data_IF_364057469382
#
_entry.id   IF_364057469382
#
_cell.length_a   1.000
_cell.length_b   1.000
_cell.length_c   1.000
_cell.angle_alpha   90.00
_cell.angle_beta   90.00
_cell.angle_gamma   90.00
#
_symmetry.space_group_name_H-M   'P 1'
#
loop_
_entity.id
_entity.type
_entity.pdbx_description
1 polymer ?
#
# COMPACT_ATOMS: atom_id res chain seq x y z
N UNK A 1 8.01 0.21 23.83
CA UNK A 1 8.05 -0.54 22.56
C UNK A 1 8.58 -2.13 22.67
N UNK A 2 7.73 -3.13 22.29
CA UNK A 2 8.17 -4.57 22.79
C UNK A 2 7.86 -4.75 21.13
N UNK A 3 8.73 -4.92 20.38
CA UNK A 3 8.80 -6.01 19.27
C UNK A 3 9.29 -7.08 18.97
N UNK A 4 7.89 -8.01 19.26
CA UNK A 4 8.84 -9.31 18.96
C UNK A 4 8.23 -9.85 17.65
N UNK A 5 9.76 -9.99 17.18
CA UNK A 5 10.18 -11.07 15.47
C UNK A 5 10.23 -12.31 16.22
N UNK A 6 9.33 -13.65 15.81
CA UNK A 6 10.07 -14.65 15.85
C UNK A 6 10.32 -14.82 14.44
N UNK A 7 11.54 -15.07 14.24
CA UNK A 7 12.42 -15.44 13.64
C UNK A 7 12.62 -16.88 13.12
N UNK A 8 11.58 -18.08 12.83
CA UNK A 8 12.39 -19.42 13.23
C UNK A 8 13.63 -19.75 12.09
N UNK A 9 14.97 -19.64 12.58
CA UNK A 9 16.12 -20.11 12.41
C UNK A 9 16.14 -21.73 11.57
N UNK A 10 16.40 -21.80 10.65
CA UNK A 10 16.66 -23.15 10.31
C UNK A 10 18.21 -23.30 10.13
N UNK A 11 19.17 -24.00 10.42
CA UNK A 11 20.54 -23.73 10.59
C UNK A 11 21.28 -23.69 8.95
N UNK A 12 21.32 -22.88 8.59
CA UNK A 12 22.07 -21.92 7.27
C UNK A 12 23.29 -22.63 7.44
N UNK A 13 24.18 -23.53 6.24
CA UNK A 13 25.18 -23.45 5.84
C UNK A 13 25.43 -22.50 4.90
N UNK A 14 27.04 -21.77 5.82
CA UNK A 14 27.49 -20.92 5.05
C UNK A 14 28.03 -21.50 3.98
N UNK A 15 27.45 -21.05 2.17
CA UNK A 15 28.34 -21.25 1.51
C UNK A 15 28.48 -20.26 1.03
N UNK A 16 29.24 -19.14 0.91
CA UNK A 16 30.03 -18.05 0.03
C UNK A 16 28.90 -17.86 -1.08
N UNK A 17 28.08 -17.41 -1.09
CA UNK A 17 27.46 -16.65 -2.53
C UNK A 17 27.98 -15.47 -2.98
N UNK A 18 28.43 -15.64 -4.38
CA UNK A 18 28.78 -14.62 -5.32
C UNK A 18 27.42 -13.77 -4.93
N UNK A 19 27.53 -12.86 -4.57
CA UNK A 19 25.98 -11.83 -4.91
C UNK A 19 26.07 -11.93 -6.40
N UNK A 20 24.54 -13.04 -6.75
CA UNK A 20 24.16 -12.50 -7.84
C UNK A 20 23.38 -11.03 -7.87
N UNK A 21 23.60 -9.81 -8.34
CA UNK A 21 23.66 -8.72 -8.43
C UNK A 21 21.93 -8.59 -9.25
N UNK A 22 20.89 -8.58 -8.28
CA UNK A 22 19.68 -9.06 -8.69
C UNK A 22 19.14 -7.96 -9.42
N UNK A 23 19.37 -8.05 -11.10
CA UNK A 23 18.55 -7.19 -12.03
C UNK A 23 17.67 -6.23 -11.43
N UNK A 24 17.58 -5.09 -11.06
CA UNK A 24 16.17 -3.94 -10.96
C UNK A 24 15.71 -4.24 -12.09
N UNK A 25 14.99 -4.73 -11.94
CA UNK A 25 13.44 -4.24 -13.12
C UNK A 25 12.04 -3.39 -12.78
N UNK A 26 12.28 -2.49 -13.56
CA UNK A 26 11.47 -1.28 -13.49
C UNK A 26 10.13 -1.22 -14.27
N UNK A 27 9.03 -1.61 -13.58
CA UNK A 27 7.45 -2.11 -14.19
C UNK A 27 6.54 -0.54 -14.53
N UNK A 28 7.17 0.43 -13.78
CA UNK A 28 6.23 1.79 -14.26
C UNK A 28 6.22 2.63 -15.43
N UNK A 29 7.47 2.07 -16.42
CA UNK A 29 7.42 2.90 -18.00
C UNK A 29 6.77 2.17 -18.40
N UNK A 30 5.61 0.98 -18.59
CA UNK A 30 4.56 0.14 -18.97
C UNK A 30 5.89 -0.80 -19.86
N UNK A 31 7.28 -0.92 -19.72
CA UNK A 31 7.79 -2.08 -20.17
C UNK A 31 8.88 -2.87 -19.26
N UNK A 32 9.04 -4.00 -18.94
CA UNK A 32 10.18 -4.61 -17.90
C UNK A 32 11.61 -3.68 -18.65
N UNK A 33 11.85 -3.03 -17.70
CA UNK A 33 13.57 -2.21 -18.11
C UNK A 33 14.07 -2.63 -17.16
N UNK A 34 15.91 -2.85 -17.44
CA UNK A 34 16.76 -2.71 -15.96
C UNK A 34 16.42 -1.49 -16.03
N UNK A 35 16.69 -0.67 -14.76
CA UNK A 35 16.45 0.15 -14.26
C UNK A 35 17.69 1.33 -14.47
N UNK A 36 19.35 0.60 -14.85
CA UNK A 36 20.16 1.44 -15.34
C UNK A 36 19.85 2.03 -17.03
N UNK A 37 18.52 1.19 -17.36
CA UNK A 37 18.09 1.58 -19.26
C UNK A 37 17.39 2.86 -19.43
N UNK A 38 16.74 3.49 -18.06
CA UNK A 38 15.76 4.49 -18.26
C UNK A 38 15.97 5.67 -17.87
N UNK A 39 15.45 6.43 -19.66
CA UNK A 39 15.96 7.87 -19.37
C UNK A 39 15.17 9.14 -18.32
N UNK A 40 14.98 8.50 -17.43
CA UNK A 40 13.61 9.03 -16.41
C UNK A 40 14.42 9.00 -14.98
N UNK A 41 14.24 10.09 -14.11
CA UNK A 41 14.80 9.79 -12.83
C UNK A 41 13.62 8.84 -11.93
N UNK A 42 14.08 7.64 -11.64
CA UNK A 42 13.51 6.66 -11.20
C UNK A 42 14.18 6.13 -9.91
N UNK A 43 13.18 6.31 -8.97
CA UNK A 43 14.15 5.94 -7.51
C UNK A 43 13.39 4.36 -7.06
N UNK A 44 13.93 3.05 -6.44
CA UNK A 44 13.37 2.37 -6.02
C UNK A 44 13.97 1.81 -4.75
N UNK A 45 12.50 1.49 -3.60
CA UNK A 45 12.75 1.13 -2.47
C UNK A 45 12.71 -0.15 -2.50
N UNK A 46 13.99 -1.05 -1.99
CA UNK A 46 14.19 -2.37 -2.43
C UNK A 46 13.68 -2.97 -1.17
N UNK A 47 13.82 -4.12 -0.97
CA UNK A 47 12.83 -5.43 0.02
C UNK A 47 13.87 -4.78 1.44
N UNK A 48 14.79 -4.63 1.57
CA UNK A 48 15.51 -4.55 2.83
C UNK A 48 15.15 -3.37 3.33
N UNK A 49 14.91 -2.16 2.76
CA UNK A 49 13.78 -0.91 3.40
C UNK A 49 12.90 -0.67 3.89
N UNK A 50 11.87 -1.81 2.67
CA UNK A 50 10.57 -1.95 3.08
C UNK A 50 10.53 -2.36 4.16
N UNK A 51 11.18 -3.74 4.42
CA UNK A 51 11.01 -4.78 6.11
C UNK A 51 11.56 -3.96 7.26
N UNK A 52 12.34 -2.43 7.16
CA UNK A 52 13.16 -1.90 7.85
C UNK A 52 11.85 -0.96 8.24
N UNK A 53 11.07 -0.32 7.52
CA UNK A 53 10.32 0.47 7.35
C UNK A 53 8.66 -0.03 8.01
N UNK A 54 8.41 -1.40 7.31
CA UNK A 54 7.32 -2.06 7.93
C UNK A 54 7.37 -2.57 9.22
N UNK A 55 8.45 -2.81 10.26
CA UNK A 55 8.95 -2.58 11.42
C UNK A 55 8.73 -1.75 12.34
N UNK A 56 9.05 -0.37 11.47
CA UNK A 56 8.89 0.73 12.16
C UNK A 56 7.11 1.29 12.15
N UNK A 57 6.62 1.15 10.95
CA UNK A 57 4.75 1.65 10.79
C UNK A 57 4.16 0.45 9.96
N UNK A 58 4.43 -1.10 10.72
CA UNK A 58 3.34 -1.98 10.21
C UNK A 58 2.06 -1.91 9.17
N UNK A 59 1.20 -0.71 10.03
CA UNK A 59 -0.28 -0.31 9.48
C UNK A 59 -0.28 0.48 8.32
N UNK A 60 0.99 1.18 7.57
CA UNK A 60 0.72 1.93 6.46
C UNK A 60 2.19 2.56 5.71
N UNK A 61 2.15 2.80 4.59
CA UNK A 61 3.45 2.94 3.78
C UNK A 61 3.82 4.60 3.74
N UNK A 62 3.19 5.43 4.70
CA UNK A 62 3.61 6.92 4.65
C UNK A 62 5.48 7.15 5.14
N UNK A 63 5.50 6.23 5.97
CA UNK A 63 6.98 6.64 6.55
C UNK A 63 8.29 5.95 5.67
N UNK A 64 7.21 4.76 4.56
CA UNK A 64 8.36 4.44 3.58
C UNK A 64 8.71 5.35 2.29
N UNK A 65 7.45 6.45 2.43
CA UNK A 65 7.41 7.20 0.75
C UNK A 65 7.86 8.76 2.03
N UNK A 66 7.97 8.84 2.87
CA UNK A 66 8.96 10.07 3.27
C UNK A 66 10.14 10.25 3.38
N UNK A 67 10.58 9.16 2.82
CA UNK A 67 12.54 8.89 2.95
C UNK A 67 12.86 9.35 1.69
N UNK A 68 11.59 8.96 0.76
CA UNK A 68 12.17 9.33 -0.65
C UNK A 68 12.07 10.63 -1.30
N UNK A 69 13.54 11.08 -1.92
CA UNK A 69 13.81 12.84 -1.65
C UNK A 69 12.85 13.10 -2.67
N UNK A 70 12.53 14.52 -2.32
CA UNK A 70 11.20 15.12 -3.13
C UNK A 70 9.92 14.56 -2.73
N UNK A 71 9.62 13.30 -2.49
CA UNK A 71 8.42 13.14 -1.68
C UNK A 71 7.72 14.17 -0.12
N UNK A 72 6.87 14.31 -0.32
CA UNK A 72 6.32 14.47 1.21
C UNK A 72 5.17 13.67 1.59
N UNK A 73 4.94 13.65 2.39
CA UNK A 73 3.17 12.38 2.81
C UNK A 73 3.06 13.81 3.88
N UNK A 74 1.70 14.88 3.21
CA UNK A 74 1.22 15.58 4.04
C UNK A 74 0.13 15.55 4.82
N UNK A 75 -0.29 15.28 6.06
CA UNK A 75 -1.44 15.15 6.77
C UNK A 75 -2.40 16.46 6.21
N UNK A 76 -3.48 15.91 6.08
CA UNK A 76 -4.68 16.95 5.21
C UNK A 76 -5.83 16.74 6.43
N UNK A 77 -6.16 16.28 7.51
CA UNK A 77 -7.19 16.46 8.98
C UNK A 77 -6.15 16.00 10.01
N UNK A 78 -6.31 17.54 10.85
CA UNK A 78 -5.67 16.75 12.40
C UNK A 78 -6.29 15.61 13.01
N UNK A 79 -7.46 15.67 12.48
CA UNK A 79 -8.47 14.34 13.61
C UNK A 79 -8.78 13.33 13.00
N UNK A 80 -8.54 12.90 11.47
CA UNK A 80 -9.00 11.74 10.98
C UNK A 80 -7.19 11.82 10.04
N UNK A 81 -6.39 12.08 10.55
CA UNK A 81 -5.00 11.60 10.29
C UNK A 81 -5.05 11.16 8.79
N UNK A 82 -5.58 11.93 8.12
CA UNK A 82 -5.81 11.86 6.40
C UNK A 82 -4.80 11.96 5.99
N UNK A 83 -3.77 11.79 4.92
CA UNK A 83 -2.48 12.20 4.63
C UNK A 83 -2.73 12.28 2.75
N UNK A 84 -1.76 13.08 2.06
CA UNK A 84 -1.86 12.85 1.12
C UNK A 84 -0.05 13.40 0.73
N UNK A 85 0.30 12.81 -0.88
CA UNK A 85 1.73 13.10 -1.09
C UNK A 85 1.57 14.00 -2.05
N UNK A 86 2.62 14.36 -1.40
CA UNK A 86 2.82 15.93 -2.55
C UNK A 86 4.83 14.84 -3.07
N UNK A 87 4.90 15.65 -4.67
CA UNK A 87 5.88 15.05 -5.12
C UNK A 87 6.25 16.37 -5.47
N UNK A 88 7.35 16.87 -5.62
CA UNK A 88 8.64 18.46 -6.17
C UNK A 88 7.62 19.26 -5.68
N UNK A 89 6.59 19.76 -4.45
CA UNK A 89 6.07 20.85 -4.03
C UNK A 89 4.32 20.78 -4.56
N UNK A 90 4.19 19.77 -5.70
CA UNK A 90 3.09 19.72 -6.49
C UNK A 90 2.08 18.81 -4.99
N UNK A 91 0.68 19.42 -5.55
CA UNK A 91 -0.72 18.69 -5.02
C UNK A 91 -0.64 16.82 -5.49
N UNK A 92 -0.95 16.76 -4.29
CA UNK A 92 -1.34 14.90 -4.43
C UNK A 92 -1.92 14.45 -5.70
N UNK A 93 -3.10 15.47 -6.27
CA UNK A 93 -4.02 14.60 -6.84
C UNK A 93 -2.59 14.82 -8.19
N UNK A 94 -2.00 15.37 -8.33
CA UNK A 94 -0.85 15.22 -9.68
C UNK A 94 -0.13 14.23 -9.09
N UNK A 95 -0.39 13.48 -8.35
CA UNK A 95 0.61 12.31 -8.10
C UNK A 95 -0.17 10.74 -8.35
N UNK A 96 0.26 10.27 -9.24
CA UNK A 96 -0.47 8.91 -9.87
C UNK A 96 -0.11 7.42 -8.65
N UNK A 97 -0.95 6.79 -7.81
CA UNK A 97 -0.89 5.66 -7.20
C UNK A 97 -1.17 4.42 -8.06
N UNK A 98 -0.11 3.77 -8.39
CA UNK A 98 -0.30 2.28 -9.05
C UNK A 98 0.11 1.26 -7.89
N UNK A 99 -0.19 0.18 -8.76
CA UNK A 99 0.22 -1.49 -8.06
C UNK A 99 -0.15 -2.36 -8.73
N UNK A 100 1.51 -2.61 -8.98
CA UNK A 100 2.05 -4.00 -10.04
C UNK A 100 1.49 -3.35 -11.42
N UNK A 101 1.33 -2.23 -11.56
CA UNK A 101 1.45 -1.02 -13.23
C UNK A 101 0.36 -0.27 -13.35
N UNK A 102 -0.68 -1.24 -12.25
CA UNK A 102 -2.16 -0.52 -12.84
C UNK A 102 -2.59 0.56 -11.97
N UNK A 103 -3.76 1.18 -12.10
CA UNK A 103 -4.05 2.78 -11.14
C UNK A 103 -4.79 1.88 -9.87
N UNK A 104 -4.38 2.54 -8.72
CA UNK A 104 -5.05 2.08 -7.46
C UNK A 104 -6.05 3.43 -7.40
N UNK A 105 -5.93 4.09 -6.91
CA UNK A 105 -6.55 5.14 -6.34
C UNK A 105 -6.72 6.81 -7.13
N UNK A 106 -7.65 7.38 -7.04
CA UNK A 106 -7.36 8.65 -7.55
C UNK A 106 -9.40 9.30 -7.07
N UNK A 107 -8.71 11.11 -7.26
CA UNK A 107 -10.13 11.64 -6.76
C UNK A 107 -10.25 11.53 -5.28
N UNK A 108 -11.60 11.73 -4.75
CA UNK A 108 -11.94 11.70 -3.31
C UNK A 108 -11.72 10.73 -3.03
N UNK A 109 -10.91 9.12 -3.02
CA UNK A 109 -10.43 7.49 -2.70
C UNK A 109 -9.48 8.21 -2.56
N UNK A 110 -8.40 8.74 -2.90
CA UNK A 110 -6.86 9.22 -2.93
C UNK A 110 -6.46 9.66 -1.39
N UNK A 111 -7.18 10.13 -0.65
CA UNK A 111 -6.84 10.86 0.77
C UNK A 111 -6.90 10.18 1.74
N UNK A 112 -7.25 8.85 1.59
CA UNK A 112 -7.21 7.84 2.54
C UNK A 112 -6.45 6.72 2.15
N UNK A 113 -5.88 6.45 0.65
CA UNK A 113 -4.96 5.51 0.03
C UNK A 113 -4.12 4.93 1.11
N UNK A 114 -2.86 5.75 1.13
CA UNK A 114 -1.62 5.82 1.70
C UNK A 114 -2.08 5.11 3.18
N UNK A 115 -3.09 5.53 3.84
CA UNK A 115 -3.86 4.84 5.05
C UNK A 115 -3.63 3.33 5.14
N UNK A 116 -4.35 2.76 4.13
CA UNK A 116 -4.85 1.37 4.20
C UNK A 116 -4.08 0.66 3.27
N UNK A 117 -2.89 1.14 2.51
CA UNK A 117 -1.90 -0.09 2.29
C UNK A 117 -0.90 -0.24 3.25
N UNK A 118 -1.12 -1.78 3.74
CA UNK A 118 0.76 -2.30 4.72
C UNK A 118 1.54 -2.52 3.59
N UNK A 119 2.52 -2.59 3.86
CA UNK A 119 4.06 -2.65 3.29
C UNK A 119 4.32 -4.41 3.00
N UNK A 120 4.13 -5.10 4.09
CA UNK A 120 4.01 -6.42 4.19
C UNK A 120 3.90 -7.18 2.83
N UNK A 121 3.33 -6.92 1.67
CA UNK A 121 3.23 -7.61 1.19
C UNK A 121 3.32 -6.71 -0.63
N UNK A 122 4.76 -6.35 0.05
CA UNK A 122 5.11 -5.30 -1.26
C UNK A 122 6.98 -5.76 -1.39
N UNK A 123 7.07 -6.23 -2.31
CA UNK A 123 8.12 -6.34 -2.73
C UNK A 123 9.47 -5.15 -3.08
N UNK A 124 8.86 -4.35 -4.07
CA UNK A 124 9.71 -2.71 -4.02
C UNK A 124 8.91 -1.56 -4.27
N UNK A 125 9.06 -0.31 -3.75
CA UNK A 125 8.25 0.88 -4.36
C UNK A 125 8.96 1.41 -5.60
N UNK A 126 8.65 1.84 -6.36
CA UNK A 126 9.25 2.36 -7.95
C UNK A 126 8.35 4.03 -7.91
N UNK A 127 9.74 4.95 -7.71
CA UNK A 127 9.12 6.42 -7.44
C UNK A 127 9.27 7.04 -9.30
N UNK A 128 8.68 7.34 -9.47
CA UNK A 128 9.22 8.09 -11.33
C UNK A 128 9.15 9.54 -10.74
N UNK A 129 9.84 10.09 -11.38
CA UNK A 129 9.63 12.04 -10.81
C UNK A 129 9.63 12.32 -11.83
N UNK A 130 8.58 13.26 -11.74
CA UNK A 130 8.41 14.08 -13.34
C UNK A 130 7.23 13.55 -14.15
N UNK A 131 7.01 14.55 -15.01
CA UNK A 131 6.11 14.18 -15.63
C UNK A 131 5.85 13.21 -16.19
N UNK A 132 4.70 12.44 -16.52
CA UNK A 132 4.61 11.00 -16.80
C UNK A 132 3.37 11.08 -17.47
N UNK A 133 2.59 11.93 -17.96
CA UNK A 133 1.02 11.97 -18.15
C UNK A 133 1.11 11.77 -19.96
N UNK A 134 1.72 11.58 -20.40
CA UNK A 134 1.91 10.50 -22.14
C UNK A 134 1.34 9.19 -21.18
N UNK A 135 2.18 8.38 -20.59
CA UNK A 135 1.65 7.18 -20.02
C UNK A 135 0.54 6.99 -19.31
N UNK A 136 -0.01 7.57 -18.09
CA UNK A 136 -0.94 7.79 -17.11
C UNK A 136 -1.99 8.75 -17.27
N UNK A 137 -1.53 9.41 -18.20
CA UNK A 137 -3.11 10.91 -17.80
C UNK A 137 -2.27 11.97 -17.17
N UNK A 138 -3.42 12.47 -16.80
CA UNK A 138 -3.25 14.31 -16.20
C UNK A 138 -2.82 14.07 -14.91
N UNK A 139 -3.55 13.02 -14.04
CA UNK A 139 -2.88 12.21 -12.69
C UNK A 139 -1.41 12.17 -12.83
N UNK A 140 -0.76 12.23 -13.72
CA UNK A 140 0.98 11.73 -13.52
C UNK A 140 1.90 12.89 -13.92
N UNK A 141 1.31 13.75 -13.07
CA UNK A 141 1.70 15.35 -13.94
C UNK A 141 3.33 15.94 -12.52
N UNK A 142 3.09 15.21 -11.64
CA UNK A 142 4.10 15.02 -10.53
C UNK A 142 5.15 14.18 -10.86
N UNK A 143 4.27 13.12 -11.10
CA UNK A 143 4.96 11.72 -11.26
C UNK A 143 4.03 10.48 -10.62
N UNK A 144 4.82 9.50 -10.23
CA UNK A 144 4.06 8.05 -10.06
C UNK A 144 4.72 7.56 -9.03
N UNK A 145 4.27 6.53 -8.18
CA UNK A 145 4.68 5.76 -7.20
C UNK A 145 3.57 4.38 -7.63
N UNK A 146 4.51 3.76 -7.80
CA UNK A 146 4.18 2.24 -8.19
C UNK A 146 4.46 1.26 -7.37
N UNK A 147 3.82 0.33 -6.66
CA UNK A 147 3.84 -0.32 -5.24
C UNK A 147 3.80 -1.51 -6.17
N UNK A 148 5.03 -2.32 -6.28
CA UNK A 148 5.27 -3.72 -6.61
C UNK A 148 4.96 -4.91 -5.54
N UNK A 149 3.78 -5.40 -6.20
CA UNK A 149 3.93 -6.72 -4.63
C UNK A 149 4.54 -7.98 -4.88
N UNK A 150 4.68 -8.86 -4.01
CA UNK A 150 5.66 -9.63 -3.49
C UNK A 150 4.82 -11.05 -4.77
N UNK A 151 5.41 -11.78 -5.18
CA UNK A 151 5.75 -12.92 -6.27
C UNK A 151 5.42 -14.24 -5.42
N UNK A 152 4.56 -15.29 -6.10
CA UNK A 152 4.96 -16.66 -5.47
C UNK A 152 6.37 -17.00 -5.79
N UNK A 153 6.99 -17.41 -4.46
CA UNK A 153 8.07 -18.38 -4.67
C UNK A 153 8.17 -20.16 -4.72
N UNK A 154 8.60 -20.70 -5.48
CA UNK A 154 8.89 -22.40 -5.49
C UNK A 154 8.90 -22.61 -3.81
N UNK A 155 9.58 -22.39 -2.87
CA UNK A 155 9.23 -22.75 -1.28
C UNK A 155 8.11 -21.71 -0.39
N UNK A 156 7.65 -22.40 -0.38
CA UNK A 156 6.49 -22.09 0.68
C UNK A 156 7.15 -20.73 1.36
N UNK A 157 6.37 -19.53 1.46
CA UNK A 157 6.65 -18.37 2.58
C UNK A 157 6.23 -18.30 2.91
N UNK A 158 6.51 -17.66 4.56
CA UNK A 158 5.39 -17.06 5.47
C UNK A 158 5.95 -16.40 6.31
N UNK A 159 5.51 -15.17 6.13
CA UNK A 159 5.80 -13.74 6.91
C UNK A 159 4.72 -13.63 7.91
N UNK A 160 5.28 -13.53 9.39
CA UNK A 160 3.71 -12.62 10.31
C UNK A 160 4.82 -11.87 10.99
N UNK A 161 3.83 -10.83 11.03
CA UNK A 161 4.82 -9.04 11.32
C UNK A 161 2.92 -9.29 12.42
N UNK A 162 3.71 -8.70 14.00
CA UNK A 162 2.84 -8.23 15.01
C UNK A 162 3.45 -6.98 15.90
N UNK A 163 2.62 -5.80 15.80
CA UNK A 163 2.87 -4.66 16.70
C UNK A 163 2.07 -4.33 17.81
N UNK A 164 2.33 -3.45 18.77
CA UNK A 164 1.55 -3.33 19.67
C UNK A 164 2.21 -1.89 20.15
N UNK A 165 1.31 -0.67 20.48
CA UNK A 165 1.80 0.69 20.61
C UNK A 165 1.27 0.87 22.04
N UNK A 166 1.67 1.89 22.60
CA UNK A 166 1.60 2.47 23.99
C UNK A 166 -0.11 3.23 24.02
N UNK A 167 -0.58 3.45 22.55
CA UNK A 167 -1.73 4.30 22.10
C UNK A 167 -3.02 2.98 22.18
N UNK A 168 -3.00 2.13 22.62
CA UNK A 168 -3.22 0.89 22.17
C UNK A 168 -3.38 0.51 21.02
N UNK A 169 -2.89 0.98 19.94
CA UNK A 169 -3.03 0.06 18.71
C UNK A 169 -2.12 -1.19 18.63
N UNK A 170 -2.96 -1.73 17.50
CA UNK A 170 -2.30 -3.01 17.25
C UNK A 170 -2.07 -3.37 15.90
N UNK A 171 -1.46 -4.09 15.24
CA UNK A 171 -1.05 -3.98 13.90
C UNK A 171 -0.79 -6.06 13.33
N UNK A 172 -1.58 -6.63 13.01
CA UNK A 172 -1.19 -7.63 12.68
C UNK A 172 -1.59 -8.23 11.43
N UNK A 173 -0.06 -8.68 10.81
CA UNK A 173 -0.38 -8.68 9.15
C UNK A 173 0.46 -9.81 8.96
N UNK A 174 -0.04 -10.77 7.59
CA UNK A 174 0.46 -11.80 7.16
C UNK A 174 0.80 -12.15 6.00
N UNK A 175 1.80 -12.56 5.71
CA UNK A 175 2.02 -12.92 3.88
C UNK A 175 2.14 -14.12 3.82
N UNK A 176 1.50 -15.01 2.79
CA UNK A 176 1.58 -16.77 2.51
C UNK A 176 2.02 -16.39 0.93
N UNK A 177 2.73 -17.31 0.48
CA UNK A 177 3.47 -17.82 -0.75
C UNK A 177 3.57 -19.09 -1.18
N UNK A 178 2.87 -19.65 -1.76
CA UNK A 178 3.69 -20.83 -2.60
C UNK A 178 3.39 -20.68 -4.33
N UNK A 179 4.05 -21.65 -4.60
CA UNK A 179 4.34 -21.74 -6.13
C UNK A 179 4.18 -23.11 -6.57
N UNK A 180 4.61 -23.37 -7.97
CA UNK A 180 4.83 -24.85 -8.75
C UNK A 180 4.36 -24.76 -10.23
N UNK A 181 5.17 -25.74 -10.52
CA UNK A 181 5.43 -25.06 -12.35
C UNK A 181 4.12 -24.76 -13.08
N UNK A 182 2.90 -24.87 -12.56
CA UNK A 182 1.45 -24.43 -13.33
C UNK A 182 0.81 -23.76 -12.25
N UNK A 183 0.91 -23.09 -11.19
CA UNK A 183 0.01 -22.48 -9.74
C UNK A 183 1.31 -21.66 -8.91
N UNK A 184 0.72 -20.46 -9.07
CA UNK A 184 0.63 -20.03 -7.77
C UNK A 184 -0.02 -19.11 -6.98
N UNK A 185 0.20 -19.10 -5.99
CA UNK A 185 -0.20 -17.98 -4.99
C UNK A 185 0.18 -17.23 -4.21
N UNK A 186 -0.30 -16.14 -3.92
CA UNK A 186 -0.01 -15.26 -2.89
C UNK A 186 -1.11 -15.18 -1.64
N UNK A 187 -0.92 -15.10 -0.34
CA UNK A 187 -2.34 -14.06 0.18
C UNK A 187 -1.64 -13.40 1.30
N UNK A 188 -1.91 -11.89 1.27
CA UNK A 188 -1.89 -10.57 2.37
C UNK A 188 -3.21 -10.70 3.16
N UNK A 189 -2.93 -10.90 4.38
CA UNK A 189 -4.04 -10.46 5.13
C UNK A 189 -3.75 -9.36 6.43
N UNK A 190 -4.30 -8.48 6.60
CA UNK A 190 -3.75 -7.27 7.97
C UNK A 190 -5.38 -7.18 8.70
N UNK A 191 -4.81 -7.13 10.28
CA UNK A 191 -5.95 -6.07 11.13
C UNK A 191 -5.15 -4.94 11.38
N UNK A 192 -5.44 -4.11 11.45
CA UNK A 192 -4.63 -2.88 11.95
C UNK A 192 -6.08 -2.13 12.70
N UNK A 193 -5.98 -1.85 14.14
CA UNK A 193 -6.79 -0.69 14.77
C UNK A 193 -5.72 -0.11 15.70
N UNK A 194 -6.61 1.06 16.41
CA UNK A 194 -6.01 2.16 17.45
C UNK A 194 -7.07 2.50 18.27
N UNK A 195 -7.19 3.11 19.37
CA UNK A 195 -7.96 3.66 20.25
C UNK A 195 -7.39 5.42 20.54
N UNK A 196 -8.73 6.08 20.12
CA UNK A 196 -8.39 7.77 19.94
C UNK A 196 -7.39 7.56 21.16
N UNK A 197 -6.47 8.82 20.70
CA UNK A 197 -5.16 8.92 21.36
C UNK A 197 -5.06 10.94 21.34
N UNK A 198 -4.69 11.24 22.65
CA UNK A 198 -4.35 12.71 22.29
C UNK A 198 -2.86 12.89 23.54
N UNK A 199 -2.21 13.14 22.56
CA UNK A 199 -0.71 13.34 23.36
C UNK A 199 -0.48 15.25 23.63
N UNK A 200 -1.14 16.23 23.01
CA UNK A 200 -1.13 17.40 23.25
C UNK A 200 -2.26 17.69 24.44
N UNK A 201 -3.14 16.55 25.36
CA UNK A 201 -4.04 17.20 26.04
C UNK A 201 -4.75 18.28 25.76
N UNK A 202 -5.52 18.40 24.83
CA UNK A 202 -6.22 19.52 23.97
C UNK A 202 -7.83 18.94 23.96
N UNK A 203 -8.25 17.58 24.44
CA UNK A 203 -9.06 16.55 24.09
C UNK A 203 -9.64 16.80 22.68
N UNK A 204 -8.62 16.83 21.59
CA UNK A 204 -8.97 16.61 20.53
C UNK A 204 -8.00 15.33 20.26
N UNK A 205 -8.48 13.99 18.98
CA UNK A 205 -6.85 13.34 19.02
C UNK A 205 -6.58 13.73 17.81
N UNK A 206 -5.23 13.51 18.31
CA UNK A 206 -4.20 13.45 16.99
C UNK A 206 -3.87 11.82 15.96
N UNK A 207 -4.28 10.81 17.02
CA UNK A 207 -4.54 9.30 16.51
C UNK A 207 -6.08 9.08 16.14
N UNK A 208 -6.89 8.83 16.00
CA UNK A 208 -8.04 8.62 15.30
C UNK A 208 -8.40 7.43 16.17
N UNK A 209 -9.47 7.33 16.67
CA UNK A 209 -9.80 5.24 16.56
C UNK A 209 -10.19 5.08 15.40
N UNK A 210 -9.46 4.03 14.91
CA UNK A 210 -9.49 2.99 14.06
C UNK A 210 -9.73 1.72 14.19
N UNK A 211 -10.59 0.72 13.28
CA UNK A 211 -10.44 -0.82 12.81
C UNK A 211 -10.49 -0.63 11.01
N UNK A 212 -9.18 -1.57 10.92
CA UNK A 212 -9.15 -1.79 9.59
C UNK A 212 -8.53 -3.68 8.92
N UNK A 213 -9.50 -3.83 8.07
CA UNK A 213 -9.29 -5.27 7.55
C UNK A 213 -8.92 -5.21 6.49
N UNK A 214 -7.91 -6.04 5.95
CA UNK A 214 -7.21 -6.10 4.22
C UNK A 214 -7.15 -7.37 4.37
N UNK A 215 -7.88 -7.60 3.03
CA UNK A 215 -7.63 -8.99 2.09
C UNK A 215 -7.01 -8.86 0.88
N UNK A 216 -5.82 -9.15 0.55
CA UNK A 216 -5.27 -9.10 -1.23
C UNK A 216 -5.18 -11.12 -1.50
N UNK A 217 -5.82 -11.87 -1.75
CA UNK A 217 -5.61 -13.09 -2.25
C UNK A 217 -4.98 -12.48 -4.20
N UNK A 218 -4.05 -13.00 -4.46
CA UNK A 218 -3.55 -13.79 -5.93
C UNK A 218 -3.39 -15.00 -6.59
N UNK A 219 -4.23 -15.31 -7.65
CA UNK A 219 -3.47 -16.49 -7.72
C UNK A 219 -2.73 -16.23 -9.21
N UNK A 220 -1.86 -16.87 -9.87
CA UNK A 220 -1.14 -17.04 -11.21
C UNK A 220 -1.07 -18.47 -11.74
N UNK A 221 -1.32 -18.32 -12.95
CA UNK A 221 -1.25 -19.48 -13.21
C UNK A 221 -0.09 -19.43 -14.88
N UNK A 222 0.85 -20.76 -14.60
CA UNK A 222 2.16 -20.12 -15.85
C UNK A 222 1.80 -21.50 -17.01
N UNK A 223 1.82 -20.95 -17.85
CA UNK A 223 1.92 -21.87 -19.51
C UNK A 223 3.21 -21.59 -20.05
N UNK A 224 3.92 -22.49 -21.18
CA UNK A 224 5.52 -22.53 -21.59
C UNK A 224 5.87 -20.85 -21.81
N UNK A 225 4.59 -20.20 -22.67
CA UNK A 225 5.26 -19.00 -22.71
C UNK A 225 4.56 -17.78 -22.10
N UNK A 226 3.46 -18.25 -21.01
CA UNK A 226 2.78 -17.42 -20.99
C UNK A 226 2.39 -17.27 -19.48
N UNK A 227 1.83 -16.28 -18.64
CA UNK A 227 1.40 -16.22 -17.74
C UNK A 227 -0.13 -15.54 -17.23
N UNK A 228 -0.92 -15.72 -16.52
CA UNK A 228 -1.81 -15.18 -16.22
C UNK A 228 -2.10 -15.11 -14.53
N UNK A 229 -2.12 -14.17 -13.87
CA UNK A 229 -2.44 -13.41 -12.62
C UNK A 229 -4.01 -12.40 -13.02
N UNK A 230 -4.32 -13.50 -11.33
CA UNK A 230 -5.58 -13.08 -11.10
C UNK A 230 -5.65 -12.35 -9.59
N UNK A 231 -5.97 -10.64 -9.29
CA UNK A 231 -6.09 -10.78 -7.89
C UNK A 231 -7.13 -10.22 -7.75
N UNK A 232 -7.65 -10.21 -6.08
CA UNK A 232 -8.69 -9.38 -5.87
C UNK A 232 -7.71 -8.62 -4.30
N UNK A 233 -8.43 -7.45 -3.58
CA UNK A 233 -7.80 -6.78 -2.51
C UNK A 233 -9.37 -6.31 -2.45
N UNK A 234 -9.42 -6.24 -0.79
CA UNK A 234 -10.50 -5.66 -0.40
C UNK A 234 -10.30 -5.27 1.16
N UNK A 235 -10.17 -4.05 1.31
CA UNK A 235 -10.26 -3.14 2.47
C UNK A 235 -11.53 -2.38 2.93
N UNK A 236 -11.59 -3.22 4.46
CA UNK A 236 -13.14 -2.57 4.89
C UNK A 236 -12.45 -1.44 6.39
N UNK A 237 -12.42 -0.34 6.24
CA UNK A 237 -12.20 0.33 8.08
C UNK A 237 -13.29 0.87 8.35
N UNK A 238 -13.93 1.30 9.83
CA UNK A 238 -14.13 2.33 9.98
C UNK A 238 -13.00 3.35 11.18
N UNK A 239 -13.41 4.81 11.17
CA UNK A 239 -12.37 5.48 11.66
C UNK A 239 -13.24 6.49 12.44
N UNK A 240 -13.03 7.03 13.51
CA UNK A 240 -13.84 8.09 14.25
C UNK A 240 -12.62 9.55 15.34
N UNK A 241 -12.51 10.36 14.63
CA UNK A 241 -11.79 10.99 14.90
C UNK A 241 -12.25 12.52 15.59
N UNK A 242 -11.85 13.26 16.70
CA UNK A 242 -12.41 14.53 17.03
C UNK A 242 -12.22 15.06 18.74
N UNK A 243 -13.45 14.83 19.28
CA UNK A 243 -13.90 15.38 20.59
C UNK A 243 -13.31 14.06 21.22
N UNK A 244 -12.30 13.70 22.22
CA UNK A 244 -12.23 12.80 22.97
C UNK A 244 -13.33 12.22 23.87
N UNK A 245 -14.14 12.87 24.16
CA UNK A 245 -15.15 12.56 25.37
C UNK A 245 -16.39 12.28 24.37
N UNK A 246 -16.17 12.56 22.94
CA UNK A 246 -17.37 12.15 21.99
C UNK A 246 -16.84 10.60 21.15
N UNK A 247 -15.61 10.35 21.34
CA UNK A 247 -14.87 9.05 20.97
C UNK A 247 -15.38 8.20 21.75
N UNK A 248 -14.95 8.61 23.65
CA UNK A 248 -15.92 7.55 24.81
C UNK A 248 -17.17 7.46 24.65
N UNK A 249 -17.76 7.81 23.30
CA UNK A 249 -18.99 7.83 23.71
C UNK A 249 -20.16 8.99 24.63
N UNK A 250 -19.49 10.17 25.19
CA UNK A 250 -20.42 11.15 25.28
C UNK A 250 -20.92 11.52 24.37
N UNK A 251 -21.95 11.70 24.27
CA UNK A 251 -22.86 12.32 23.44
C UNK A 251 -24.13 13.79 23.61
N UNK A 252 -23.53 13.90 25.41
CA UNK A 252 -24.29 15.19 25.89
C UNK A 252 -23.90 16.30 25.05
N UNK A 253 -23.23 16.70 24.81
CA UNK A 253 -22.66 18.10 24.39
C UNK A 253 -22.33 18.23 23.09
N UNK A 254 -22.58 19.45 22.23
CA UNK A 254 -21.53 19.52 21.13
C UNK A 254 -20.54 19.18 20.96
N UNK A 255 -19.96 18.11 19.96
CA UNK A 255 -18.42 18.27 20.03
C UNK A 255 -18.13 18.01 18.45
N UNK A 256 -16.99 18.15 18.22
CA UNK A 256 -16.56 18.15 16.56
C UNK A 256 -16.38 16.82 16.94
N UNK A 257 -16.43 15.99 15.46
CA UNK A 257 -15.93 14.37 15.13
C UNK A 257 -16.15 14.40 13.81
N UNK A 258 -15.47 13.28 13.07
CA UNK A 258 -15.26 13.09 11.69
C UNK A 258 -15.07 11.26 11.79
N UNK A 259 -16.16 11.19 11.59
CA UNK A 259 -16.97 9.54 11.56
C UNK A 259 -16.70 9.33 9.98
N UNK A 260 -16.18 8.12 10.03
CA UNK A 260 -15.62 7.41 8.47
C UNK A 260 -15.83 6.06 8.27
N UNK A 261 -16.80 5.56 7.56
CA UNK A 261 -16.97 4.30 6.88
C UNK A 261 -16.56 4.26 5.84
N UNK A 262 -15.58 3.23 5.12
CA UNK A 262 -14.66 2.58 3.90
C UNK A 262 -14.87 1.46 3.73
N UNK A 263 -15.20 1.22 2.32
CA UNK A 263 -15.15 -0.13 1.56
C UNK A 263 -14.41 -0.21 0.39
N UNK A 264 -13.44 -0.50 0.09
CA UNK A 264 -12.82 -0.75 -0.93
C UNK A 264 -12.46 -1.80 -1.40
N UNK A 265 -13.00 -2.28 -2.53
CA UNK A 265 -12.72 -4.12 -3.53
C UNK A 265 -12.34 -3.56 -4.90
N UNK A 266 -11.19 -4.35 -5.14
CA UNK A 266 -10.69 -4.01 -6.67
C UNK A 266 -10.26 -5.07 -7.09
N UNK A 267 -10.13 -5.38 -8.44
CA UNK A 267 -9.77 -6.76 -9.06
C UNK A 267 -8.44 -6.21 -10.10
N UNK A 268 -7.61 -7.16 -10.33
CA UNK A 268 -6.40 -7.48 -11.24
C UNK A 268 -6.44 -8.32 -12.15
N UNK A 269 -6.35 -8.00 -12.86
CA UNK A 269 -5.70 -9.40 -14.34
C UNK A 269 -4.48 -8.61 -15.07
N UNK A 270 -3.46 -9.45 -14.89
CA UNK A 270 -2.38 -9.47 -15.78
C UNK A 270 -2.66 -11.06 -16.66
N UNK A 271 -2.07 -10.65 -17.80
CA UNK A 271 -1.97 -11.86 -18.61
C UNK A 271 -0.60 -11.46 -19.75
N UNK A 272 0.40 -12.00 -19.91
CA UNK A 272 1.79 -11.79 -20.32
C UNK A 272 1.92 -13.68 -21.05
N UNK A 273 2.14 -12.89 -22.55
CA UNK A 273 2.90 -14.29 -23.36
C UNK A 273 3.79 -13.52 -24.25
N UNK A 274 5.05 -14.15 -24.42
CA UNK A 274 5.84 -14.20 -25.32
C UNK A 274 5.65 -15.00 -26.40
N UNK A 275 5.64 -13.77 -27.64
CA UNK A 275 5.39 -14.29 -29.37
C UNK A 275 6.62 -15.12 -29.44
N UNK A 276 6.27 -16.05 -30.72
CA UNK A 276 6.80 -16.69 -31.69
C UNK A 276 8.65 -15.46 -32.34
N UNK A 277 7.96 -14.07 -32.11
CA UNK A 277 8.64 -12.95 -32.26
C UNK A 277 9.69 -12.80 -31.79
N UNK A 278 9.62 -13.10 -30.25
CA UNK A 278 10.60 -12.42 -29.03
C UNK A 278 9.79 -11.10 -28.44
N UNK A 279 8.86 -11.04 -29.19
CA UNK A 279 7.85 -9.73 -28.46
C UNK A 279 7.19 -10.64 -27.04
N UNK A 280 6.79 -9.46 -26.28
CA UNK A 280 6.23 -9.61 -24.78
C UNK A 280 4.90 -8.97 -25.18
N UNK A 281 3.90 -9.60 -25.13
CA UNK A 281 2.59 -9.26 -25.28
C UNK A 281 1.56 -9.14 -24.04
N UNK A 282 1.60 -7.92 -23.22
CA UNK A 282 1.09 -7.75 -21.88
C UNK A 282 -0.35 -7.21 -21.76
N UNK A 283 -1.46 -7.79 -21.38
CA UNK A 283 -2.83 -7.65 -21.25
C UNK A 283 -2.88 -6.87 -19.87
N UNK A 284 -3.84 -6.11 -19.13
CA UNK A 284 -3.73 -5.73 -18.50
C UNK A 284 -5.48 -4.75 -17.96
N UNK A 285 -5.82 -5.57 -16.73
CA UNK A 285 -7.12 -4.71 -16.29
C UNK A 285 -7.43 -5.16 -14.87
N UNK A 286 -7.73 -3.61 -14.85
CA UNK A 286 -8.09 -3.38 -12.90
C UNK A 286 -9.80 -2.78 -12.86
N UNK A 287 -10.37 -3.61 -11.78
CA UNK A 287 -11.49 -2.76 -11.98
C UNK A 287 -11.82 -2.36 -10.28
N UNK A 288 -12.01 -1.01 -10.14
CA UNK A 288 -11.98 -0.34 -8.14
C UNK A 288 -13.25 -0.09 -8.39
N UNK A 289 -13.72 -0.39 -7.13
CA UNK A 289 -14.81 0.30 -6.04
C UNK A 289 -14.58 0.84 -5.01
N UNK A 290 -15.09 2.44 -4.68
CA UNK A 290 -14.51 2.99 -3.37
C UNK A 290 -15.90 3.32 -2.90
N UNK A 291 -16.84 3.12 -1.63
CA UNK A 291 -17.48 3.61 -0.77
C UNK A 291 -17.58 3.80 0.12
N UNK A 292 -17.50 5.36 0.10
CA UNK A 292 -17.74 6.25 1.57
C UNK A 292 -18.35 6.80 2.24
N UNK A 293 -18.76 6.69 3.79
CA UNK A 293 -19.79 7.92 4.68
C UNK A 293 -19.12 8.10 5.39
N UNK A 294 -19.50 9.23 5.32
CA UNK A 294 -18.18 10.68 6.27
C UNK A 294 -19.46 11.44 7.16
N UNK A 295 -19.64 11.14 7.92
CA UNK A 295 -20.11 12.08 8.53
C UNK A 295 -18.91 13.01 9.76
N UNK A 296 -19.48 14.52 9.28
CA UNK A 296 -18.46 15.42 10.38
C UNK A 296 -19.56 15.93 10.91
N UNK A 297 -19.13 17.33 11.82
CA UNK A 297 -20.38 17.65 12.40
C UNK A 297 -20.46 18.48 11.91
N UNK A 298 -22.14 19.05 11.83
CA UNK A 298 -23.48 19.11 11.17
C UNK A 298 -23.46 19.38 9.82
N UNK A 299 -22.38 18.17 8.84
CA UNK A 299 -22.45 17.82 7.57
C UNK A 299 -22.22 16.03 7.66
N UNK A 300 -23.03 15.82 6.29
CA UNK A 300 -22.61 14.41 6.13
C UNK A 300 -22.29 14.12 4.61
N UNK A 301 -21.57 13.21 4.18
CA UNK A 301 -21.46 12.93 3.05
C UNK A 301 -21.63 11.20 2.67
N UNK A 302 -21.87 10.55 1.48
CA UNK A 302 -21.88 9.53 1.43
C UNK A 302 -21.29 9.50 -0.67
N UNK A 303 -20.67 8.70 -0.64
CA UNK A 303 -20.39 8.74 -2.29
C UNK A 303 -19.42 7.86 -2.70
N UNK A 304 -19.73 6.88 -4.12
CA UNK A 304 -18.97 5.78 -4.03
C UNK A 304 -18.82 5.94 -5.76
N UNK A 305 -17.21 5.54 -5.84
CA UNK A 305 -16.22 5.91 -7.02
C UNK A 305 -15.81 4.12 -7.44
#
# INVERSE_FOLDING_TARGET
LLAIAIAGTAPSKTIAQEEEVEEILVTSTRSRRSFEDLPTRVEVLGGEEINEKANMKPGDIRMLLNESTGIYVQQTSATSFNSTIRMQGLDGKYTQLLRDGMPLYSGFSGGLSLLQIAPLDLRQVEVVKGANSTLYGGGAIAGLVNLVTRRPSDEPELSVLLNATSADGLDASTFYSVSNESFGTTVFASYNSSEGYDPAGNDLSAIPEFERWTLNPKLFVYGDDSELMLGVSVVNENRLGGDMNYIAGDRSRPAYYEDSATLRVSSQLEYSRILDSGSELVIRNSFSRFNRELLVTDFEFSGTQ
#
